data_IF_971182510590
#
_entry.id   IF_971182510590
#
_cell.length_a   1.000
_cell.length_b   1.000
_cell.length_c   1.000
_cell.angle_alpha   90.00
_cell.angle_beta   90.00
_cell.angle_gamma   90.00
#
_symmetry.space_group_name_H-M   'P 1'
#
loop_
_entity.id
_entity.type
_entity.pdbx_description
1 polymer ?
#
# COMPACT_ATOMS: atom_id res chain seq x y z
N UNK A 1 -65.39 -5.34 35.12
CA UNK A 1 -65.64 -3.79 34.94
C UNK A 1 -64.28 -3.14 35.16
N UNK A 2 -64.07 -1.65 34.18
CA UNK A 2 -63.94 -0.62 34.17
C UNK A 2 -61.74 -0.58 33.66
N UNK A 3 -61.62 -0.43 32.66
CA UNK A 3 -61.02 0.93 32.35
C UNK A 3 -60.31 1.69 32.76
N UNK A 4 -59.02 1.52 32.19
CA UNK A 4 -58.31 2.98 31.81
C UNK A 4 -56.65 2.62 31.61
N UNK A 5 -56.38 2.93 30.58
CA UNK A 5 -54.90 3.27 30.28
C UNK A 5 -54.90 4.23 29.13
N UNK A 6 -55.20 4.94 29.18
CA UNK A 6 -55.88 6.29 27.71
C UNK A 6 -54.18 6.68 27.56
N UNK A 7 -53.74 7.16 26.51
CA UNK A 7 -53.02 8.21 25.72
C UNK A 7 -51.63 8.94 26.06
N UNK A 8 -50.47 8.31 24.98
CA UNK A 8 -49.43 9.33 25.01
C UNK A 8 -48.82 8.79 24.25
N UNK A 9 -48.75 8.55 22.88
CA UNK A 9 -47.96 8.18 21.32
C UNK A 9 -48.85 9.07 20.51
N UNK A 10 -49.55 9.96 20.22
CA UNK A 10 -49.70 10.53 19.24
C UNK A 10 -48.88 12.21 19.10
N UNK A 11 -48.41 12.58 17.96
CA UNK A 11 -47.51 13.80 17.98
C UNK A 11 -46.23 13.54 17.78
N UNK A 12 -45.82 13.10 16.57
CA UNK A 12 -44.30 13.88 16.63
C UNK A 12 -43.93 13.10 14.88
N UNK A 13 -44.67 13.33 14.17
CA UNK A 13 -45.18 12.84 12.70
C UNK A 13 -45.48 13.77 11.57
N UNK A 14 -44.78 15.42 11.66
CA UNK A 14 -45.44 16.60 10.84
C UNK A 14 -43.55 17.29 10.88
N UNK A 15 -42.83 17.02 9.18
CA UNK A 15 -41.89 18.60 9.04
C UNK A 15 -40.69 17.39 8.85
N UNK A 16 -40.16 16.53 8.18
CA UNK A 16 -39.00 16.36 7.16
C UNK A 16 -39.30 15.70 5.82
N UNK A 17 -40.28 16.68 5.27
CA UNK A 17 -40.01 16.85 3.97
C UNK A 17 -38.86 17.29 3.39
N UNK A 18 -37.31 16.98 3.49
CA UNK A 18 -36.57 17.89 2.93
C UNK A 18 -36.31 17.56 1.22
N UNK A 19 -37.28 18.40 0.98
CA UNK A 19 -37.67 19.15 -0.29
C UNK A 19 -36.64 20.15 -0.68
N UNK A 20 -35.42 19.37 -0.53
CA UNK A 20 -34.30 19.86 -1.65
C UNK A 20 -34.53 18.81 -2.83
N UNK A 21 -35.47 18.92 -3.49
CA UNK A 21 -35.47 18.98 -5.13
C UNK A 21 -34.02 19.25 -6.23
N UNK A 22 -33.48 17.83 -6.16
CA UNK A 22 -32.14 17.96 -6.97
C UNK A 22 -32.42 18.61 -7.79
N UNK A 23 -32.96 20.01 -8.71
CA UNK A 23 -32.42 19.51 -10.36
C UNK A 23 -31.45 19.02 -10.27
N UNK A 24 -31.93 17.80 -11.11
CA UNK A 24 -30.59 17.00 -12.07
C UNK A 24 -31.23 16.54 -12.92
N UNK A 25 -30.81 17.16 -14.20
CA UNK A 25 -30.78 16.23 -15.51
C UNK A 25 -31.03 15.11 -15.63
N UNK A 26 -32.03 14.96 -15.26
CA UNK A 26 -32.42 13.16 -15.27
C UNK A 26 -33.18 12.70 -16.47
N UNK A 27 -33.13 11.76 -17.16
CA UNK A 27 -33.29 11.15 -18.07
C UNK A 27 -33.30 9.63 -18.23
N UNK A 28 -34.63 8.76 -18.77
CA UNK A 28 -35.04 7.45 -18.31
C UNK A 28 -35.13 7.01 -19.55
N UNK A 29 -34.32 6.05 -20.01
CA UNK A 29 -34.97 5.22 -21.14
C UNK A 29 -35.07 3.95 -21.05
N UNK A 30 -35.55 3.11 -21.82
CA UNK A 30 -36.00 1.71 -21.79
C UNK A 30 -35.03 1.20 -22.90
N UNK A 31 -34.37 0.07 -22.57
CA UNK A 31 -33.85 -1.11 -22.85
C UNK A 31 -34.58 -2.18 -23.46
N UNK A 32 -35.11 -2.82 -25.01
CA UNK A 32 -36.05 -3.32 -25.46
C UNK A 32 -35.23 -3.95 -26.41
N UNK A 33 -34.15 -4.48 -26.59
CA UNK A 33 -33.11 -4.66 -27.90
C UNK A 33 -32.75 -3.91 -28.48
N UNK A 34 -32.74 -2.69 -28.72
CA UNK A 34 -31.71 -1.47 -29.72
C UNK A 34 -30.56 -1.99 -29.42
N UNK A 35 -29.47 -1.88 -30.27
CA UNK A 35 -28.23 -1.44 -30.45
C UNK A 35 -27.41 -0.22 -29.86
N UNK A 36 -28.35 0.96 -29.98
CA UNK A 36 -27.60 1.95 -29.47
C UNK A 36 -28.57 3.30 -29.08
N UNK A 37 -28.55 3.72 -27.75
CA UNK A 37 -29.17 4.89 -27.70
C UNK A 37 -28.33 6.22 -27.67
N UNK A 38 -28.40 7.40 -28.00
CA UNK A 38 -27.88 8.66 -27.43
C UNK A 38 -28.40 9.53 -26.92
N UNK A 39 -28.17 10.00 -25.65
CA UNK A 39 -28.48 11.12 -25.05
C UNK A 39 -28.17 12.18 -25.05
N UNK A 40 -28.75 13.70 -24.49
CA UNK A 40 -28.25 14.90 -24.14
C UNK A 40 -28.85 15.17 -22.78
N UNK A 41 -27.73 15.65 -21.95
CA UNK A 41 -28.72 15.71 -20.64
C UNK A 41 -27.61 17.37 -20.73
N UNK A 42 -28.84 18.77 -20.11
CA UNK A 42 -28.44 19.91 -19.81
C UNK A 42 -28.86 19.97 -18.49
N UNK A 43 -27.52 20.76 -17.86
CA UNK A 43 -27.43 21.35 -16.21
C UNK A 43 -26.75 22.73 -16.55
N UNK A 44 -27.66 23.48 -15.71
CA UNK A 44 -26.80 24.84 -15.67
C UNK A 44 -25.89 24.47 -13.77
N UNK A 45 -25.05 25.25 -14.02
CA UNK A 45 -23.94 25.25 -12.72
C UNK A 45 -23.79 26.72 -12.56
N UNK A 46 -23.59 27.31 -11.07
CA UNK A 46 -22.93 28.93 -11.43
C UNK A 46 -21.18 28.21 -10.54
N UNK A 47 -20.30 28.94 -11.31
CA UNK A 47 -19.28 28.83 -10.97
C UNK A 47 -18.38 30.17 -10.67
N UNK A 48 -17.66 30.22 -9.44
CA UNK A 48 -17.21 31.38 -9.13
C UNK A 48 -16.17 31.96 -9.91
N UNK A 49 -16.01 33.10 -10.40
CA UNK A 49 -14.89 33.99 -10.91
C UNK A 49 -14.32 35.06 -10.09
N UNK A 50 -13.18 35.43 -10.41
CA UNK A 50 -12.79 36.28 -9.65
C UNK A 50 -12.60 37.46 -10.69
N UNK A 51 -12.49 38.97 -10.59
CA UNK A 51 -12.64 40.10 -11.17
C UNK A 51 -11.33 40.65 -10.72
N UNK A 52 -10.89 41.66 -10.79
CA UNK A 52 -9.59 42.72 -10.59
C UNK A 52 -10.42 43.86 -10.63
N UNK A 53 -10.83 44.28 -9.30
CA UNK A 53 -10.92 45.55 -9.06
C UNK A 53 -10.03 46.77 -8.19
N UNK A 54 -9.53 48.26 -8.57
CA UNK A 54 -8.85 48.90 -7.77
C UNK A 54 -9.35 49.51 -7.01
N UNK A 55 -9.20 49.55 -5.63
CA UNK A 55 -9.92 50.13 -4.35
C UNK A 55 -8.78 51.05 -3.72
N UNK A 56 -9.25 52.28 -3.75
CA UNK A 56 -8.58 53.34 -3.22
C UNK A 56 -8.40 52.79 -1.23
N UNK A 57 -6.93 52.86 -0.79
CA UNK A 57 -6.45 52.78 0.33
C UNK A 57 -5.43 53.57 0.88
N UNK A 58 -5.30 53.78 2.14
CA UNK A 58 -4.12 54.24 2.89
C UNK A 58 -3.20 53.05 2.98
N UNK A 59 -1.91 53.66 2.31
CA UNK A 59 -0.58 53.20 2.54
C UNK A 59 0.36 53.65 2.77
N UNK A 60 1.02 53.31 4.11
CA UNK A 60 2.22 53.69 5.13
C UNK A 60 3.53 54.01 4.24
N UNK A 61 4.68 54.67 3.99
CA UNK A 61 5.55 55.01 3.96
C UNK A 61 6.63 54.94 5.23
N UNK A 62 8.13 55.14 5.16
CA UNK A 62 8.76 55.28 7.01
C UNK A 62 9.48 56.26 5.91
N UNK A 63 9.53 57.69 6.66
CA UNK A 63 9.99 58.88 6.29
C UNK A 63 11.12 59.29 6.88
N UNK A 64 12.67 59.11 6.77
CA UNK A 64 13.55 59.35 7.30
C UNK A 64 13.72 60.61 8.21
N UNK A 65 14.10 61.34 9.51
CA UNK A 65 13.98 62.25 9.96
C UNK A 65 15.07 62.77 10.57
N UNK A 66 16.17 63.51 11.16
CA UNK A 66 17.04 63.56 11.99
C UNK A 66 16.83 63.96 13.54
N UNK A 67 17.07 63.34 14.58
CA UNK A 67 17.00 63.98 15.86
C UNK A 67 18.63 64.14 16.74
N UNK A 68 18.94 65.14 17.24
CA UNK A 68 20.15 64.82 17.80
C UNK A 68 19.42 64.90 19.11
N UNK A 69 20.50 63.81 19.20
CA UNK A 69 19.97 62.95 20.31
C UNK A 69 21.78 63.04 21.39
N UNK A 70 21.63 63.44 22.62
CA UNK A 70 22.46 63.71 23.63
C UNK A 70 22.52 62.50 24.75
N UNK A 71 23.99 61.75 25.37
CA UNK A 71 23.77 60.65 26.40
C UNK A 71 25.02 60.56 26.65
N UNK A 72 25.09 60.26 28.43
CA UNK A 72 26.10 60.08 28.92
C UNK A 72 26.82 58.55 28.38
N UNK A 73 28.10 58.81 27.27
CA UNK A 73 28.27 57.31 26.91
C UNK A 73 30.01 57.31 28.00
N UNK A 74 30.39 55.76 28.26
CA UNK A 74 31.87 55.57 28.94
C UNK A 74 32.68 55.38 28.01
N UNK A 75 33.38 56.41 27.88
CA UNK A 75 35.05 55.98 27.86
C UNK A 75 36.03 55.82 28.39
N UNK A 76 37.17 55.29 28.38
CA UNK A 76 38.14 55.10 28.77
C UNK A 76 39.49 55.48 28.58
N UNK A 77 39.82 55.98 29.67
CA UNK A 77 41.30 56.24 29.46
C UNK A 77 42.38 55.76 29.96
N UNK A 78 43.61 55.35 29.69
CA UNK A 78 44.76 53.83 30.42
C UNK A 78 45.77 54.67 31.45
N UNK A 79 45.87 54.16 32.53
CA UNK A 79 46.89 54.48 33.19
C UNK A 79 47.34 53.12 33.73
N UNK A 80 48.80 53.70 33.51
CA UNK A 80 49.79 52.36 33.86
C UNK A 80 50.89 52.85 35.46
N UNK A 81 51.26 51.12 35.71
CA UNK A 81 51.86 51.11 36.90
C UNK A 81 52.81 50.10 36.90
N UNK A 82 54.17 49.97 37.56
CA UNK A 82 55.05 49.10 36.99
C UNK A 82 54.86 47.93 38.02
N UNK A 83 54.81 46.76 37.45
CA UNK A 83 54.56 45.54 38.42
C UNK A 83 56.08 45.12 38.56
N UNK A 84 56.72 44.77 39.93
CA UNK A 84 58.04 44.07 39.66
C UNK A 84 57.59 42.93 39.73
N UNK A 85 58.91 42.12 38.63
CA UNK A 85 59.32 40.90 38.16
C UNK A 85 59.24 40.04 39.46
N UNK A 86 58.63 38.78 39.24
CA UNK A 86 58.56 37.41 39.81
C UNK A 86 58.60 36.24 39.02
N UNK A 87 59.23 35.03 39.86
CA UNK A 87 58.83 33.83 39.78
C UNK A 87 57.65 32.91 39.47
N UNK A 88 57.39 32.69 38.26
CA UNK A 88 55.81 31.78 37.77
C UNK A 88 56.30 30.68 37.23
N UNK A 89 56.38 29.59 38.07
CA UNK A 89 55.71 28.37 38.11
C UNK A 89 55.19 27.63 37.37
N UNK A 90 55.12 26.52 36.43
CA UNK A 90 53.98 25.87 36.04
C UNK A 90 53.65 24.58 35.33
N UNK A 91 53.09 23.51 35.72
CA UNK A 91 53.47 21.94 35.56
C UNK A 91 53.15 22.23 34.12
N UNK A 92 54.51 21.26 33.29
CA UNK A 92 54.50 21.11 32.11
C UNK A 92 54.24 19.56 32.18
N UNK A 93 53.80 19.14 31.59
CA UNK A 93 53.37 17.43 30.50
C UNK A 93 54.03 17.13 29.83
N UNK A 94 55.32 16.06 30.31
CA UNK A 94 55.92 15.58 28.90
C UNK A 94 55.38 14.26 28.51
N UNK A 95 55.74 13.44 27.58
CA UNK A 95 54.46 12.08 26.70
C UNK A 95 55.84 11.10 26.66
N UNK A 96 55.91 10.52 27.52
CA UNK A 96 57.07 8.93 27.28
C UNK A 96 55.74 7.71 26.96
N UNK A 97 56.78 7.42 25.54
CA UNK A 97 55.81 5.98 25.00
C UNK A 97 56.29 4.94 24.96
N UNK A 98 56.04 3.78 25.21
CA UNK A 98 56.75 2.34 25.76
C UNK A 98 56.04 1.76 24.38
N UNK A 99 56.53 0.29 24.07
CA UNK A 99 55.47 -0.35 23.12
C UNK A 99 55.08 -1.50 24.00
N UNK A 100 54.13 -2.16 24.21
CA UNK A 100 53.46 -3.18 24.31
C UNK A 100 52.82 -4.13 23.60
N UNK A 101 53.00 -5.38 23.51
CA UNK A 101 52.83 -6.57 23.18
C UNK A 101 51.12 -7.24 23.50
N UNK A 102 50.00 -7.35 22.84
CA UNK A 102 48.45 -7.94 23.38
C UNK A 102 48.56 -8.60 21.76
N UNK A 103 47.26 -9.50 22.05
CA UNK A 103 46.78 -10.67 21.46
C UNK A 103 44.87 -9.88 20.95
N UNK A 104 44.87 -10.43 19.69
CA UNK A 104 43.36 -10.27 19.20
C UNK A 104 42.92 -11.83 19.13
N UNK A 105 41.68 -11.79 18.95
CA UNK A 105 41.06 -13.30 18.32
C UNK A 105 40.62 -13.37 17.27
N UNK A 106 41.12 -13.59 16.11
CA UNK A 106 40.46 -13.69 14.47
C UNK A 106 39.91 -14.95 14.26
N UNK A 107 38.81 -15.09 14.00
CA UNK A 107 38.57 -15.97 13.68
C UNK A 107 37.47 -16.71 12.42
N UNK A 108 37.63 -17.56 11.56
CA UNK A 108 37.36 -17.57 10.18
C UNK A 108 36.15 -18.50 10.04
N UNK A 109 35.54 -18.72 9.33
CA UNK A 109 33.73 -19.74 9.31
C UNK A 109 33.94 -20.29 8.10
N UNK A 110 34.69 -22.27 8.43
CA UNK A 110 35.21 -22.91 7.13
C UNK A 110 33.47 -23.28 6.83
N UNK A 111 33.02 -23.33 5.29
CA UNK A 111 31.91 -24.34 5.17
C UNK A 111 31.29 -25.08 5.03
N UNK A 112 30.14 -25.57 5.16
CA UNK A 112 30.04 -27.39 5.51
C UNK A 112 30.62 -28.16 4.56
N UNK A 113 30.69 -29.52 4.38
CA UNK A 113 31.40 -30.24 3.39
C UNK A 113 31.24 -31.46 3.35
N UNK A 114 30.67 -32.47 2.30
CA UNK A 114 29.59 -33.45 2.43
C UNK A 114 31.04 -34.84 2.28
N UNK A 115 31.14 -35.39 3.00
CA UNK A 115 32.14 -36.47 3.40
C UNK A 115 31.45 -38.21 3.16
N UNK A 116 31.99 -38.67 1.81
CA UNK A 116 31.64 -40.23 1.47
C UNK A 116 32.63 -41.04 1.35
N UNK A 117 32.29 -42.13 2.24
CA UNK A 117 33.18 -43.24 2.56
C UNK A 117 32.69 -45.08 1.42
N UNK A 118 33.53 -45.17 0.97
CA UNK A 118 33.11 -46.45 0.49
C UNK A 118 33.52 -47.64 1.11
N UNK A 119 31.72 -48.37 1.23
CA UNK A 119 31.77 -49.77 1.90
C UNK A 119 31.93 -50.80 0.71
N UNK A 120 32.88 -51.53 1.54
CA UNK A 120 33.67 -52.41 0.16
C UNK A 120 32.40 -53.73 0.69
N UNK A 121 32.29 -54.37 -0.97
CA UNK A 121 30.94 -55.35 -1.24
C UNK A 121 31.75 -56.57 0.09
N UNK A 122 30.54 -57.04 0.51
CA UNK A 122 30.25 -58.56 1.36
C UNK A 122 29.56 -59.44 0.73
N UNK A 123 30.56 -60.90 0.97
CA UNK A 123 29.98 -61.82 0.84
C UNK A 123 29.06 -62.00 1.59
N UNK A 124 27.96 -61.97 1.66
CA UNK A 124 26.64 -62.75 2.70
C UNK A 124 26.42 -64.15 2.53
N UNK A 125 25.96 -64.94 3.73
CA UNK A 125 25.94 -66.32 3.23
C UNK A 125 24.62 -66.81 4.34
N UNK A 126 23.57 -66.92 4.10
CA UNK A 126 22.65 -67.84 4.78
C UNK A 126 23.01 -68.97 4.55
N UNK A 127 22.67 -70.10 5.83
CA UNK A 127 22.61 -71.14 6.19
C UNK A 127 20.74 -71.11 5.79
N UNK A 128 20.73 -72.45 4.66
CA UNK A 128 18.73 -72.79 4.77
C UNK A 128 18.84 -74.06 5.65
N UNK A 129 17.43 -74.26 6.39
CA UNK A 129 17.36 -75.16 7.10
C UNK A 129 17.84 -76.64 6.43
N UNK A 130 17.95 -76.89 5.73
CA UNK A 130 18.28 -78.48 4.85
C UNK A 130 19.62 -78.26 5.02
N UNK A 131 20.54 -77.79 5.83
CA UNK A 131 22.15 -77.94 5.70
C UNK A 131 22.89 -77.05 4.66
N UNK A 132 22.81 -76.66 3.64
CA UNK A 132 23.22 -75.97 2.70
C UNK A 132 23.32 -74.47 2.38
N UNK A 133 24.66 -74.05 2.28
CA UNK A 133 24.84 -72.74 2.63
C UNK A 133 24.38 -72.01 1.08
N UNK A 134 23.52 -70.87 0.74
CA UNK A 134 23.64 -70.10 -0.17
C UNK A 134 24.31 -68.50 -0.34
N UNK A 135 25.26 -68.50 -0.77
CA UNK A 135 25.57 -67.33 -0.39
C UNK A 135 25.55 -65.86 -1.90
N UNK A 136 25.29 -64.81 -1.50
CA UNK A 136 25.06 -63.98 -2.39
C UNK A 136 26.41 -62.56 -2.35
N UNK A 137 27.12 -62.30 -3.31
CA UNK A 137 27.86 -61.06 -3.18
C UNK A 137 27.16 -59.85 -3.36
N UNK A 138 27.12 -59.44 -2.07
CA UNK A 138 26.58 -57.48 -2.37
C UNK A 138 27.77 -57.00 -2.73
N UNK A 139 27.96 -56.00 -4.10
CA UNK A 139 28.62 -54.94 -4.40
C UNK A 139 29.11 -53.76 -3.43
N UNK A 140 30.23 -52.79 -3.48
CA UNK A 140 30.46 -52.08 -2.84
C UNK A 140 29.65 -51.28 -2.83
N UNK A 141 29.16 -49.84 -2.24
CA UNK A 141 28.37 -48.73 -2.77
C UNK A 141 29.28 -47.72 -1.70
N UNK A 142 28.85 -46.69 -1.79
CA UNK A 142 29.50 -45.25 -1.34
C UNK A 142 28.07 -44.75 -0.45
N UNK A 143 28.60 -44.50 0.63
CA UNK A 143 27.67 -43.70 1.98
C UNK A 143 28.20 -42.14 2.12
N UNK A 144 27.44 -41.09 1.71
CA UNK A 144 27.61 -39.82 2.27
C UNK A 144 26.87 -39.09 3.41
N UNK A 145 27.30 -38.43 4.19
CA UNK A 145 26.84 -37.64 5.07
C UNK A 145 27.65 -35.72 4.83
N UNK A 146 26.69 -35.06 5.00
CA UNK A 146 27.20 -34.02 5.36
C UNK A 146 27.16 -33.31 6.73
N UNK A 147 28.04 -32.55 6.65
CA UNK A 147 28.44 -32.16 8.55
C UNK A 147 28.19 -30.62 7.61
N UNK A 148 28.18 -30.13 9.12
CA UNK A 148 27.93 -28.23 8.73
C UNK A 148 28.68 -27.59 9.62
N UNK A 149 29.05 -26.71 8.97
CA UNK A 149 30.31 -25.63 8.87
C UNK A 149 30.85 -25.16 10.46
N UNK A 150 32.34 -25.15 10.53
CA UNK A 150 32.36 -24.50 12.32
C UNK A 150 33.18 -23.45 11.90
N UNK A 151 33.12 -22.63 13.05
CA UNK A 151 33.50 -21.41 12.90
C UNK A 151 35.28 -21.88 14.13
N UNK A 152 36.41 -21.27 13.53
CA UNK A 152 37.65 -21.68 13.97
C UNK A 152 38.50 -20.38 14.27
N UNK A 153 38.52 -20.32 15.61
CA UNK A 153 38.57 -18.82 16.19
C UNK A 153 40.62 -19.05 16.53
N UNK A 154 41.52 -18.27 16.21
CA UNK A 154 42.62 -18.26 16.89
C UNK A 154 43.03 -16.98 17.35
N UNK A 155 44.23 -17.04 18.48
CA UNK A 155 44.75 -15.61 19.09
C UNK A 155 46.12 -15.01 18.17
N UNK A 156 46.43 -13.96 17.93
CA UNK A 156 47.47 -13.54 16.99
C UNK A 156 47.85 -12.31 17.86
N UNK A 157 49.55 -12.44 17.50
CA UNK A 157 49.72 -11.19 18.55
C UNK A 157 49.98 -10.12 18.25
N UNK A 158 49.87 -8.98 18.16
CA UNK A 158 50.21 -7.60 18.10
C UNK A 158 51.00 -6.23 18.64
N UNK A 159 51.99 -5.58 18.44
CA UNK A 159 52.27 -4.32 19.31
C UNK A 159 51.22 -3.33 19.52
N UNK A 160 51.13 -2.12 20.32
CA UNK A 160 50.64 -1.51 20.04
C UNK A 160 51.81 -0.44 21.65
N UNK A 161 51.45 0.71 20.75
CA UNK A 161 52.09 2.01 21.20
C UNK A 161 51.61 2.47 22.43
N UNK A 162 51.61 2.59 23.69
CA UNK A 162 51.11 3.39 24.42
C UNK A 162 51.80 4.33 25.53
N UNK A 163 51.20 5.55 25.47
CA UNK A 163 51.95 6.80 26.19
C UNK A 163 51.62 7.30 27.02
N UNK A 164 52.41 7.84 27.75
CA UNK A 164 51.79 8.34 29.54
C UNK A 164 52.05 10.10 29.30
N UNK A 165 51.45 11.12 29.97
CA UNK A 165 51.52 12.13 29.97
C UNK A 165 52.52 12.20 31.96
N UNK A 166 53.44 12.42 31.99
CA UNK A 166 53.71 12.69 33.10
C UNK A 166 54.02 14.34 33.62
N UNK A 167 53.12 15.15 35.00
CA UNK A 167 53.78 16.34 35.26
C UNK A 167 55.10 16.77 35.44
N UNK A 168 55.83 17.53 34.92
CA UNK A 168 57.00 18.37 35.72
C UNK A 168 56.77 20.04 35.49
N UNK A 169 57.33 20.46 37.34
CA UNK A 169 57.30 21.55 37.13
C UNK A 169 58.48 22.46 36.79
N UNK A 170 57.91 23.26 35.94
CA UNK A 170 59.18 24.36 35.18
C UNK A 170 58.52 25.80 35.96
N UNK A 171 59.68 26.67 35.96
CA UNK A 171 59.47 27.79 36.75
C UNK A 171 60.36 28.89 35.91
N UNK A 172 60.39 29.49 35.51
CA UNK A 172 60.64 31.01 34.37
C UNK A 172 60.73 32.50 35.36
N UNK A 173 61.70 32.45 35.23
CA UNK A 173 61.63 34.36 35.62
C UNK A 173 61.04 35.29 34.91
N UNK A 174 59.90 35.80 35.44
CA UNK A 174 59.22 37.08 34.56
C UNK A 174 59.90 38.38 35.09
N UNK A 175 60.45 39.05 34.11
CA UNK A 175 60.85 40.46 34.64
C UNK A 175 59.85 41.73 35.02
N UNK A 176 60.09 42.49 35.80
CA UNK A 176 59.51 43.43 35.62
C UNK A 176 58.51 44.43 34.37
N UNK A 177 56.96 44.40 34.56
CA UNK A 177 56.41 45.56 33.25
C UNK A 177 55.46 46.15 33.65
N UNK A 178 55.27 47.31 32.84
CA UNK A 178 54.67 48.23 32.83
C UNK A 178 52.95 47.26 32.44
N UNK A 179 52.33 47.57 33.76
CA UNK A 179 50.67 47.20 33.21
C UNK A 179 49.94 48.66 33.45
N UNK A 180 49.17 48.81 32.25
CA UNK A 180 48.39 49.37 32.06
C UNK A 180 47.09 49.22 31.71
N UNK A 181 46.09 49.71 32.67
CA UNK A 181 44.86 49.67 32.83
C UNK A 181 43.82 50.79 32.28
N UNK A 182 42.37 50.33 31.54
CA UNK A 182 41.77 51.34 31.07
C UNK A 182 40.86 51.39 32.53
N UNK A 183 40.86 52.91 32.70
CA UNK A 183 39.82 53.12 33.76
C UNK A 183 38.50 53.95 32.96
N UNK A 184 37.20 53.60 33.16
CA UNK A 184 36.35 54.04 32.41
C UNK A 184 36.14 55.78 33.25
N UNK A 185 35.47 56.63 31.89
CA UNK A 185 34.85 58.12 32.43
C UNK A 185 33.85 58.40 31.95
N UNK A 186 32.69 58.96 32.57
CA UNK A 186 31.04 59.45 31.77
C UNK A 186 31.55 60.70 30.72
N UNK A 187 31.75 60.47 29.37
CA UNK A 187 31.63 61.94 28.71
C UNK A 187 30.23 62.10 28.09
N UNK A 188 29.56 63.30 28.25
CA UNK A 188 28.00 63.43 27.29
C UNK A 188 28.25 64.14 26.05
N UNK A 189 27.80 63.03 25.20
CA UNK A 189 28.33 63.50 23.42
C UNK A 189 26.79 63.02 23.00
N UNK A 190 26.48 64.32 22.03
CA UNK A 190 25.70 64.66 21.21
C UNK A 190 25.91 63.76 19.47
N UNK A 191 24.59 62.95 19.71
CA UNK A 191 25.00 62.97 17.52
C UNK A 191 23.68 62.92 17.24
N UNK A 192 23.66 63.03 15.65
CA UNK A 192 22.69 63.62 14.76
C UNK A 192 22.39 61.82 14.49
N UNK A 193 21.03 61.19 15.05
CA UNK A 193 20.42 60.06 14.58
C UNK A 193 19.38 59.64 13.90
N UNK A 194 19.50 59.58 12.82
CA UNK A 194 17.95 58.97 12.15
C UNK A 194 17.34 57.99 12.72
N UNK A 195 15.86 58.93 12.80
CA UNK A 195 14.67 57.92 13.23
C UNK A 195 13.45 58.01 11.85
N UNK A 196 12.75 57.26 11.75
CA UNK A 196 11.84 57.31 11.23
C UNK A 196 10.11 57.39 11.51
N UNK A 197 9.51 57.94 10.88
CA UNK A 197 7.81 58.47 11.24
C UNK A 197 7.16 57.86 9.85
N UNK A 198 6.18 57.32 10.41
CA UNK A 198 5.44 56.76 9.47
C UNK A 198 4.44 57.94 9.24
N UNK A 199 4.60 57.83 7.83
CA UNK A 199 3.25 58.48 6.99
C UNK A 199 2.30 58.10 6.30
N UNK A 200 1.19 58.20 6.32
CA UNK A 200 0.11 58.03 5.57
C UNK A 200 -0.05 58.26 3.91
N UNK A 201 -0.28 57.81 3.15
CA UNK A 201 -0.69 58.61 1.45
C UNK A 201 -1.57 57.51 0.96
N UNK A 202 -2.55 58.40 0.08
CA UNK A 202 -3.43 57.45 -0.78
C UNK A 202 -2.51 57.01 -1.98
N UNK A 203 -3.50 55.43 -2.28
CA UNK A 203 -2.44 54.80 -2.68
C UNK A 203 -3.86 53.21 -3.35
N UNK A 204 -3.66 53.16 -4.64
CA UNK A 204 -4.57 51.86 -4.92
C UNK A 204 -4.32 50.88 -4.70
N UNK A 205 -4.90 49.89 -4.38
CA UNK A 205 -4.65 48.40 -4.19
C UNK A 205 -5.52 47.49 -5.15
N UNK A 206 -4.96 46.72 -6.16
CA UNK A 206 -6.07 45.58 -6.41
C UNK A 206 -6.47 44.49 -5.82
N UNK A 207 -8.01 44.15 -5.56
CA UNK A 207 -8.48 43.42 -5.09
C UNK A 207 -9.12 42.45 -5.92
N UNK A 208 -9.08 41.14 -5.47
CA UNK A 208 -9.61 40.20 -6.39
C UNK A 208 -11.14 39.78 -5.80
N UNK A 209 -12.59 40.39 -6.30
CA UNK A 209 -13.58 40.00 -5.87
C UNK A 209 -14.29 39.12 -6.63
N UNK A 210 -15.08 38.26 -6.18
CA UNK A 210 -15.69 36.92 -6.49
C UNK A 210 -16.86 37.28 -6.95
N UNK A 211 -17.50 37.14 -8.07
CA UNK A 211 -18.64 36.90 -8.48
C UNK A 211 -19.05 35.23 -9.32
N UNK A 212 -20.71 35.32 -9.17
CA UNK A 212 -20.75 33.89 -9.53
C UNK A 212 -21.10 33.80 -10.87
N UNK A 213 -20.60 33.10 -12.22
CA UNK A 213 -21.51 32.41 -13.23
C UNK A 213 -21.70 31.47 -13.79
N UNK A 214 -22.95 31.51 -14.09
CA UNK A 214 -23.49 30.16 -14.79
C UNK A 214 -22.91 29.88 -15.68
N UNK A 215 -22.74 28.44 -15.66
CA UNK A 215 -21.87 27.27 -16.40
C UNK A 215 -22.68 26.45 -16.93
N UNK A 216 -23.03 26.26 -18.32
CA UNK A 216 -23.94 25.21 -19.02
C UNK A 216 -22.96 24.00 -18.92
N UNK A 217 -23.63 23.16 -18.29
CA UNK A 217 -22.91 21.55 -18.24
C UNK A 217 -24.01 20.58 -19.71
N UNK A 218 -23.16 20.70 -20.38
CA UNK A 218 -23.48 19.70 -21.67
C UNK A 218 -23.04 18.21 -21.52
N UNK A 219 -24.05 17.28 -21.40
CA UNK A 219 -23.49 15.72 -21.60
C UNK A 219 -23.96 15.43 -22.29
N UNK A 220 -23.00 14.66 -23.46
CA UNK A 220 -23.66 13.44 -24.61
C UNK A 220 -23.05 12.34 -24.12
N UNK A 221 -24.52 11.84 -24.33
CA UNK A 221 -24.09 10.10 -23.37
C UNK A 221 -24.50 9.07 -24.94
N UNK A 222 -23.49 8.37 -25.02
CA UNK A 222 -23.31 7.41 -26.01
C UNK A 222 -23.58 5.86 -25.49
N UNK A 223 -25.20 5.19 -25.36
CA UNK A 223 -25.03 3.94 -24.97
C UNK A 223 -25.06 3.01 -26.05
N UNK A 224 -24.04 1.93 -26.03
CA UNK A 224 -23.82 1.05 -26.72
C UNK A 224 -24.15 -0.33 -26.01
N UNK A 225 -25.27 -1.27 -26.61
CA UNK A 225 -25.63 -2.57 -25.74
C UNK A 225 -25.13 -3.92 -26.70
N UNK A 226 -25.34 -5.25 -26.13
CA UNK A 226 -24.89 -6.01 -26.32
C UNK A 226 -25.63 -7.38 -25.55
N UNK A 227 -26.60 -7.48 -26.09
CA UNK A 227 -27.08 -8.30 -25.49
C UNK A 227 -26.62 -9.93 -25.96
N UNK A 228 -26.62 -11.04 -25.05
CA UNK A 228 -25.97 -11.99 -25.39
C UNK A 228 -26.65 -13.32 -24.85
N UNK A 229 -27.69 -12.95 -24.36
CA UNK A 229 -28.86 -13.49 -24.25
C UNK A 229 -29.38 -14.67 -25.15
N UNK A 230 -30.09 -15.65 -24.42
CA UNK A 230 -31.02 -16.48 -25.02
C UNK A 230 -32.49 -16.15 -25.47
N UNK A 231 -32.91 -15.25 -24.35
CA UNK A 231 -34.14 -14.35 -24.00
C UNK A 231 -33.92 -13.02 -23.91
N UNK A 232 -34.47 -12.13 -25.09
CA UNK A 232 -34.61 -10.49 -24.84
C UNK A 232 -34.46 -10.46 -23.61
N UNK A 233 -33.36 -9.49 -23.56
CA UNK A 233 -32.87 -8.53 -22.18
C UNK A 233 -33.86 -7.71 -22.28
N UNK A 234 -34.54 -6.91 -20.56
CA UNK A 234 -35.03 -5.44 -20.97
C UNK A 234 -35.13 -4.71 -19.73
N UNK A 235 -34.41 -3.58 -19.91
CA UNK A 235 -33.41 -2.48 -18.13
C UNK A 235 -34.41 -1.53 -18.64
N UNK A 236 -34.57 -1.26 -17.30
CA UNK A 236 -34.66 0.53 -17.28
C UNK A 236 -33.57 1.60 -16.86
N UNK A 237 -33.02 2.47 -17.17
CA UNK A 237 -31.60 2.97 -17.16
C UNK A 237 -32.14 3.87 -16.93
N UNK A 238 -31.79 5.05 -15.54
CA UNK A 238 -31.60 6.10 -15.65
C UNK A 238 -29.98 7.28 -15.47
N UNK A 239 -30.89 7.88 -16.60
CA UNK A 239 -28.83 9.07 -16.02
C UNK A 239 -29.51 10.04 -15.08
N UNK A 240 -28.04 10.61 -14.89
CA UNK A 240 -28.45 12.00 -13.99
C UNK A 240 -27.23 12.57 -14.07
N UNK A 241 -27.38 14.02 -14.80
CA UNK A 241 -25.66 14.42 -14.95
C UNK A 241 -25.97 15.49 -13.56
N UNK A 242 -24.92 15.67 -13.01
CA UNK A 242 -24.43 15.99 -11.51
C UNK A 242 -23.88 17.88 -12.04
N UNK A 243 -24.13 18.63 -11.00
CA UNK A 243 -23.21 19.58 -10.95
C UNK A 243 -21.89 19.89 -11.17
N UNK A 244 -21.14 18.85 -10.97
CA UNK A 244 -19.85 18.27 -10.72
C UNK A 244 -19.21 18.08 -12.16
N UNK A 245 -20.71 17.67 -13.46
CA UNK A 245 -20.19 17.33 -14.96
C UNK A 245 -20.29 15.79 -14.66
N UNK A 246 -20.68 14.99 -13.70
CA UNK A 246 -20.36 13.81 -13.79
C UNK A 246 -22.12 13.26 -14.09
N UNK A 247 -21.94 12.24 -15.05
CA UNK A 247 -22.92 11.05 -15.48
C UNK A 247 -22.98 10.00 -14.37
N UNK A 248 -23.70 10.07 -13.68
CA UNK A 248 -24.81 8.82 -13.16
C UNK A 248 -25.24 7.75 -14.21
N UNK A 249 -24.93 6.50 -13.91
CA UNK A 249 -26.02 5.51 -14.42
C UNK A 249 -26.63 4.51 -13.54
N UNK A 250 -27.75 4.66 -13.13
CA UNK A 250 -28.66 3.39 -12.74
C UNK A 250 -29.49 2.63 -13.53
N UNK A 251 -29.33 1.73 -13.54
CA UNK A 251 -29.92 0.45 -14.13
C UNK A 251 -31.18 -0.64 -13.44
N UNK A 252 -32.25 -0.76 -13.76
CA UNK A 252 -33.14 -1.71 -13.11
C UNK A 252 -33.22 -2.68 -14.07
N UNK A 253 -33.22 -3.73 -13.96
CA UNK A 253 -33.43 -5.20 -14.55
C UNK A 253 -35.29 -5.29 -14.89
N UNK A 254 -35.75 -5.43 -15.65
CA UNK A 254 -36.82 -5.20 -16.27
C UNK A 254 -37.35 -7.10 -17.11
N UNK A 255 -36.44 -7.92 -17.54
CA UNK A 255 -35.89 -9.17 -18.01
C UNK A 255 -36.89 -9.91 -17.65
N UNK A 256 -37.75 -10.79 -18.08
CA UNK A 256 -38.28 -12.36 -18.07
C UNK A 256 -37.43 -12.83 -17.50
N UNK A 257 -36.32 -13.26 -17.53
CA UNK A 257 -35.34 -14.15 -17.26
C UNK A 257 -34.12 -13.06 -16.43
N UNK A 258 -33.84 -12.88 -15.32
CA UNK A 258 -32.53 -12.24 -14.66
C UNK A 258 -31.35 -12.05 -15.77
N UNK A 259 -31.25 -10.58 -16.04
CA UNK A 259 -29.60 -10.58 -16.73
C UNK A 259 -28.77 -9.99 -15.34
N UNK A 260 -27.51 -10.23 -15.68
CA UNK A 260 -26.32 -9.60 -15.18
C UNK A 260 -25.98 -8.32 -16.03
N UNK A 261 -25.96 -7.50 -15.55
CA UNK A 261 -25.90 -6.29 -16.29
C UNK A 261 -24.81 -5.67 -16.13
N UNK A 262 -23.80 -5.57 -17.20
CA UNK A 262 -21.77 -5.35 -16.84
C UNK A 262 -21.82 -3.82 -17.73
N UNK A 263 -20.93 -2.65 -17.34
CA UNK A 263 -20.98 -1.35 -17.96
C UNK A 263 -19.35 -1.47 -18.04
N UNK A 264 -18.90 -0.75 -18.67
CA UNK A 264 -17.87 -0.30 -19.09
C UNK A 264 -18.06 1.42 -19.72
N UNK A 265 -17.34 1.77 -18.81
CA UNK A 265 -17.37 3.82 -18.62
C UNK A 265 -16.43 3.87 -19.82
N UNK A 266 -16.32 5.55 -20.62
CA UNK A 266 -15.21 5.79 -21.20
C UNK A 266 -15.80 7.46 -21.14
N UNK A 267 -15.09 8.50 -20.62
CA UNK A 267 -15.55 9.91 -20.02
C UNK A 267 -14.32 10.78 -20.99
N UNK A 268 -14.96 11.66 -22.02
CA UNK A 268 -14.06 12.72 -22.26
C UNK A 268 -14.44 13.97 -21.51
N UNK A 269 -13.87 14.91 -21.60
CA UNK A 269 -14.29 16.01 -20.96
C UNK A 269 -13.78 17.71 -21.44
N UNK A 270 -14.42 18.28 -22.24
CA UNK A 270 -13.95 19.18 -23.16
C UNK A 270 -14.54 20.94 -22.48
N UNK A 271 -13.55 21.77 -22.03
CA UNK A 271 -14.42 22.90 -21.49
C UNK A 271 -13.89 24.02 -23.10
N UNK A 272 -15.14 24.96 -23.02
CA UNK A 272 -15.37 25.85 -23.84
C UNK A 272 -16.02 27.07 -23.64
N UNK A 273 -14.97 28.29 -22.82
CA UNK A 273 -16.06 29.28 -22.44
C UNK A 273 -16.63 29.08 -21.31
N UNK A 274 -17.64 29.34 -21.66
CA UNK A 274 -18.88 29.12 -20.03
C UNK A 274 -19.79 27.40 -20.59
N UNK A 275 -18.85 26.51 -21.75
CA UNK A 275 -19.61 25.38 -21.60
C UNK A 275 -18.66 24.50 -21.04
N UNK A 276 -19.37 23.51 -20.25
CA UNK A 276 -18.47 22.07 -20.16
C UNK A 276 -19.31 21.48 -20.67
N UNK A 277 -18.45 20.59 -22.03
CA UNK A 277 -18.94 19.11 -22.29
C UNK A 277 -18.47 18.34 -22.23
N UNK A 278 -19.30 17.30 -21.54
CA UNK A 278 -18.98 15.95 -21.25
C UNK A 278 -19.61 15.01 -21.91
N UNK A 279 -18.36 14.23 -22.94
CA UNK A 279 -18.87 12.87 -24.01
C UNK A 279 -18.97 11.70 -23.22
N UNK A 280 -19.46 11.25 -23.10
CA UNK A 280 -19.57 9.59 -21.93
C UNK A 280 -19.87 8.50 -22.95
N UNK A 281 -19.59 7.56 -22.69
CA UNK A 281 -19.89 6.13 -23.64
C UNK A 281 -19.56 5.04 -22.53
N UNK A 282 -20.85 4.36 -22.69
CA UNK A 282 -21.34 2.90 -21.72
C UNK A 282 -21.32 2.07 -23.05
N UNK A 283 -20.24 0.88 -22.53
CA UNK A 283 -20.72 -0.50 -23.52
C UNK A 283 -21.55 -0.95 -22.27
N UNK A 284 -22.57 -1.58 -22.55
CA UNK A 284 -23.59 -2.67 -21.56
C UNK A 284 -23.66 -3.78 -22.11
N UNK A 285 -23.31 -4.65 -21.57
CA UNK A 285 -23.37 -6.33 -22.08
C UNK A 285 -24.48 -6.64 -21.15
N UNK A 286 -25.55 -7.34 -21.35
CA UNK A 286 -26.14 -8.03 -20.50
C UNK A 286 -26.23 -9.84 -21.08
N UNK A 287 -25.90 -10.03 -19.98
CA UNK A 287 -25.10 -11.97 -19.63
C UNK A 287 -26.45 -12.35 -18.87
N UNK A 288 -26.85 -13.89 -19.15
CA UNK A 288 -27.54 -14.48 -18.43
C UNK A 288 -27.28 -14.53 -17.12
N UNK A 289 -28.02 -13.93 -15.77
CA UNK A 289 -27.27 -13.89 -14.35
C UNK A 289 -27.18 -15.63 -13.97
N UNK A 290 -28.02 -16.65 -14.69
CA UNK A 290 -27.68 -17.73 -14.05
C UNK A 290 -26.71 -18.79 -14.60
N UNK A 291 -26.50 -18.43 -16.15
CA UNK A 291 -25.37 -19.06 -16.58
C UNK A 291 -24.02 -18.65 -16.26
N UNK A 292 -23.88 -16.91 -16.19
CA UNK A 292 -22.84 -15.63 -15.94
C UNK A 292 -21.95 -16.75 -14.53
N UNK A 293 -22.90 -16.18 -13.73
CA UNK A 293 -22.51 -17.02 -12.09
C UNK A 293 -23.02 -18.57 -11.74
N UNK A 294 -23.32 -19.01 -12.51
CA UNK A 294 -23.16 -20.87 -12.49
C UNK A 294 -22.04 -21.41 -11.66
N UNK A 295 -20.77 -20.97 -12.24
CA UNK A 295 -19.71 -21.25 -11.26
C UNK A 295 -19.67 -20.80 -9.81
N UNK A 296 -20.22 -19.87 -9.30
CA UNK A 296 -20.08 -19.62 -8.10
C UNK A 296 -21.57 -20.22 -7.53
N UNK A 297 -22.61 -20.42 -7.79
CA UNK A 297 -23.86 -20.86 -7.45
C UNK A 297 -23.95 -22.16 -7.35
N UNK A 298 -22.95 -22.92 -7.45
CA UNK A 298 -23.08 -24.56 -7.22
C UNK A 298 -21.99 -24.13 -5.90
N UNK A 299 -22.25 -25.58 -4.96
CA UNK A 299 -21.20 -25.64 -4.08
C UNK A 299 -20.50 -26.23 -4.57
N UNK A 300 -18.60 -26.03 -4.44
CA UNK A 300 -17.74 -26.99 -4.87
C UNK A 300 -17.80 -28.42 -4.48
N UNK A 301 -17.79 -29.47 -5.31
CA UNK A 301 -18.19 -30.80 -4.79
C UNK A 301 -17.31 -31.34 -5.69
N UNK A 302 -16.95 -32.80 -5.02
CA UNK A 302 -15.96 -33.78 -5.96
C UNK A 302 -14.73 -33.92 -6.00
N UNK A 303 -14.49 -33.70 -4.14
CA UNK A 303 -12.93 -32.58 -4.07
C UNK A 303 -11.74 -34.08 -4.06
N UNK A 304 -11.05 -34.44 -5.04
CA UNK A 304 -10.48 -35.57 -4.74
C UNK A 304 -8.85 -35.02 -5.06
N UNK A 305 -8.30 -35.66 -4.38
CA UNK A 305 -6.77 -34.75 -4.23
C UNK A 305 -5.42 -36.39 -4.73
N UNK A 306 -4.62 -36.26 -5.68
CA UNK A 306 -3.84 -37.13 -5.59
C UNK A 306 -2.29 -36.66 -5.73
N UNK A 307 -1.31 -37.23 -5.58
CA UNK A 307 0.15 -36.77 -5.60
C UNK A 307 0.75 -35.74 -6.77
N UNK A 308 0.43 -36.04 -7.36
CA UNK A 308 0.11 -35.08 -8.81
C UNK A 308 -0.75 -33.85 -9.47
N UNK A 309 -2.23 -34.13 -9.16
CA UNK A 309 -3.14 -33.46 -9.04
C UNK A 309 -4.51 -33.32 -8.08
N UNK A 310 -4.95 -31.99 -8.16
CA UNK A 310 -6.11 -31.69 -7.51
C UNK A 310 -7.22 -31.84 -8.60
N UNK A 311 -8.59 -32.10 -8.14
CA UNK A 311 -9.52 -31.76 -9.40
C UNK A 311 -10.74 -31.89 -8.32
N UNK A 312 -11.82 -30.85 -8.66
CA UNK A 312 -12.96 -30.51 -7.86
C UNK A 312 -14.09 -30.26 -9.21
N UNK A 313 -15.35 -30.07 -8.67
CA UNK A 313 -16.57 -30.02 -9.75
C UNK A 313 -16.88 -28.59 -8.77
N UNK A 314 -17.31 -27.66 -9.83
CA UNK A 314 -17.86 -26.23 -10.07
C UNK A 314 -19.37 -26.39 -10.76
N UNK A 315 -19.83 -25.68 -10.74
CA UNK A 315 -20.89 -25.26 -11.68
C UNK A 315 -20.36 -25.21 -13.47
N UNK A 316 -21.30 -24.90 -14.39
CA UNK A 316 -21.04 -25.10 -15.41
C UNK A 316 -19.35 -23.38 -15.80
N UNK A 317 -18.57 -24.08 -16.62
CA UNK A 317 -17.96 -22.52 -17.02
C UNK A 317 -18.02 -22.45 -18.44
N UNK A 318 -18.91 -21.26 -18.73
CA UNK A 318 -18.86 -20.66 -19.89
C UNK A 318 -18.00 -19.36 -20.90
N UNK A 319 -17.50 -18.98 -19.83
CA UNK A 319 -15.88 -18.44 -20.26
C UNK A 319 -14.52 -18.87 -19.30
N UNK A 320 -13.40 -18.69 -19.64
CA UNK A 320 -12.67 -18.84 -18.94
C UNK A 320 -11.94 -17.61 -17.90
N UNK A 321 -12.35 -16.29 -19.14
CA UNK A 321 -11.53 -15.14 -18.30
C UNK A 321 -12.02 -14.56 -17.47
N UNK A 322 -12.98 -15.04 -17.04
CA UNK A 322 -13.81 -14.46 -15.52
C UNK A 322 -13.30 -15.07 -14.30
N UNK A 323 -13.21 -16.34 -14.70
CA UNK A 323 -12.85 -17.25 -13.67
C UNK A 323 -11.50 -16.90 -12.67
N UNK A 324 -11.86 -16.78 -11.52
CA UNK A 324 -10.55 -16.46 -10.48
C UNK A 324 -10.74 -17.74 -9.65
N UNK A 325 -9.16 -18.38 -9.66
CA UNK A 325 -9.35 -19.76 -8.55
C UNK A 325 -8.31 -19.71 -7.38
N UNK A 326 -8.40 -19.37 -6.86
CA UNK A 326 -7.15 -19.26 -5.29
C UNK A 326 -7.51 -21.02 -4.86
N UNK A 327 -5.79 -21.59 -4.56
CA UNK A 327 -6.22 -22.81 -4.00
C UNK A 327 -4.78 -23.00 -3.00
N UNK A 328 -5.56 -23.22 -1.37
CA UNK A 328 -4.10 -23.02 -0.78
C UNK A 328 -4.29 -24.84 0.32
N UNK A 329 -3.29 -25.76 0.06
CA UNK A 329 -3.21 -27.36 0.12
C UNK A 329 -1.97 -26.97 1.36
N UNK A 330 -2.12 -27.23 2.77
CA UNK A 330 -1.64 -27.00 3.94
C UNK A 330 -1.44 -28.81 4.75
N UNK A 331 -0.15 -29.64 4.30
CA UNK A 331 -0.11 -30.31 5.01
C UNK A 331 0.38 -30.57 6.84
N UNK A 332 -1.11 -31.22 7.18
CA UNK A 332 -1.38 -31.50 8.36
C UNK A 332 0.41 -32.68 9.09
N UNK A 333 1.07 -32.29 9.87
CA UNK A 333 1.91 -32.89 10.61
C UNK A 333 1.45 -33.87 12.14
N UNK A 334 1.48 -35.05 11.81
CA UNK A 334 0.94 -36.33 13.07
C UNK A 334 1.47 -35.76 14.38
N UNK A 335 3.03 -35.43 14.25
CA UNK A 335 3.99 -35.45 15.49
C UNK A 335 3.76 -34.56 16.28
N UNK A 336 3.54 -32.92 15.98
CA UNK A 336 4.28 -31.57 16.08
C UNK A 336 2.83 -30.68 16.08
N UNK A 337 1.59 -31.20 15.83
CA UNK A 337 0.78 -29.65 15.14
C UNK A 337 1.50 -29.17 14.10
N UNK A 338 2.39 -28.89 13.41
CA UNK A 338 3.24 -28.06 12.88
C UNK A 338 2.47 -28.60 10.88
N UNK A 339 2.13 -26.81 10.39
CA UNK A 339 1.19 -26.78 9.43
C UNK A 339 2.45 -26.65 8.33
N UNK A 340 2.58 -27.43 7.37
CA UNK A 340 3.41 -27.23 6.15
C UNK A 340 2.79 -26.50 5.10
N UNK A 341 2.61 -25.45 4.64
CA UNK A 341 2.18 -24.71 3.61
C UNK A 341 2.61 -25.77 1.92
N UNK A 342 1.77 -26.53 1.16
CA UNK A 342 2.59 -27.26 0.00
C UNK A 342 2.33 -25.97 -0.88
N UNK A 343 1.11 -25.68 -1.59
CA UNK A 343 0.57 -24.34 -2.30
C UNK A 343 -0.27 -23.54 -1.68
N UNK A 344 0.28 -22.39 -2.06
CA UNK A 344 -0.96 -21.12 -2.01
C UNK A 344 -0.56 -20.18 -3.14
N UNK A 345 -1.53 -20.62 -3.98
CA UNK A 345 -1.97 -19.33 -5.16
C UNK A 345 -3.15 -18.96 -5.81
N UNK A 346 -3.07 -17.96 -6.58
CA UNK A 346 -3.77 -17.45 -7.34
C UNK A 346 -3.64 -17.85 -8.45
N UNK A 347 -4.44 -19.12 -9.23
CA UNK A 347 -3.76 -19.53 -10.61
C UNK A 347 -5.02 -18.68 -11.30
N UNK A 348 -4.28 -18.58 -12.50
CA UNK A 348 -4.22 -18.09 -13.82
C UNK A 348 -5.19 -19.06 -14.87
N UNK A 349 -6.00 -18.61 -16.14
CA UNK A 349 -6.34 -18.97 -16.76
C UNK A 349 -5.60 -20.55 -17.49
N UNK A 350 -4.26 -20.23 -17.80
CA UNK A 350 -2.99 -21.50 -18.14
C UNK A 350 -2.68 -22.40 -16.97
N UNK A 351 -3.05 -22.64 -16.02
CA UNK A 351 -2.64 -23.00 -14.17
C UNK A 351 -3.59 -24.17 -14.05
N UNK A 352 -4.86 -24.25 -14.97
CA UNK A 352 -5.86 -25.54 -14.52
C UNK A 352 -6.10 -25.97 -16.10
N UNK A 353 -6.81 -27.00 -16.10
CA UNK A 353 -7.88 -27.38 -17.09
C UNK A 353 -8.96 -27.78 -16.73
N UNK A 354 -10.11 -26.78 -17.74
CA UNK A 354 -11.27 -27.65 -17.78
C UNK A 354 -12.01 -28.48 -18.40
N UNK A 355 -12.42 -29.14 -18.12
CA UNK A 355 -13.64 -30.18 -18.75
C UNK A 355 -15.22 -30.37 -18.06
N UNK A 356 -15.63 -29.83 -19.53
CA UNK A 356 -17.28 -30.04 -19.25
C UNK A 356 -18.06 -31.08 -18.76
N UNK A 357 -19.01 -31.14 -17.84
CA UNK A 357 -19.91 -32.59 -17.48
C UNK A 357 -21.01 -32.08 -17.65
N UNK A 358 -22.03 -32.77 -17.72
CA UNK A 358 -23.56 -32.81 -17.59
C UNK A 358 -24.01 -32.15 -16.60
N UNK A 359 -23.57 -32.13 -15.06
CA UNK A 359 -23.84 -31.31 -13.89
C UNK A 359 -22.85 -30.07 -14.19
N UNK A 360 -22.04 -29.73 -14.40
CA UNK A 360 -20.76 -28.79 -14.22
C UNK A 360 -19.63 -28.77 -15.01
N UNK A 361 -18.40 -28.37 -14.58
CA UNK A 361 -17.09 -28.12 -14.73
C UNK A 361 -16.17 -28.65 -14.20
N UNK A 362 -15.71 -30.05 -14.12
CA UNK A 362 -14.18 -30.36 -13.06
C UNK A 362 -13.48 -30.02 -13.48
N UNK A 363 -12.54 -28.68 -12.61
CA UNK A 363 -11.22 -28.39 -12.76
C UNK A 363 -10.22 -28.86 -12.15
N UNK A 364 -9.43 -29.34 -13.25
CA UNK A 364 -8.31 -29.76 -12.54
C UNK A 364 -6.50 -29.13 -12.43
N UNK A 365 -6.25 -29.30 -11.26
CA UNK A 365 -4.92 -28.55 -11.46
C UNK A 365 -3.75 -29.39 -11.57
N UNK A 366 -2.23 -29.00 -11.96
CA UNK A 366 -1.68 -29.84 -12.28
C UNK A 366 -0.09 -29.33 -11.23
N UNK A 367 -0.02 -30.32 -9.78
CA UNK A 367 0.56 -29.39 -8.73
C UNK A 367 1.97 -29.42 -9.12
N UNK A 368 2.89 -30.52 -10.59
CA UNK A 368 4.01 -30.38 -11.18
C UNK A 368 4.45 -29.01 -11.88
N UNK A 369 3.35 -28.32 -12.56
CA UNK A 369 3.37 -27.10 -13.28
C UNK A 369 3.60 -25.99 -12.27
N UNK A 370 3.61 -25.99 -11.16
CA UNK A 370 3.53 -25.47 -10.29
C UNK A 370 5.27 -25.84 -9.20
N UNK A 371 5.90 -26.47 -10.03
CA UNK A 371 6.73 -27.82 -8.67
C UNK A 371 6.78 -27.76 -7.31
N UNK A 372 5.47 -28.13 -7.28
CA UNK A 372 5.19 -29.17 -5.96
C UNK A 372 4.86 -30.31 -6.36
N UNK A 373 4.92 -31.37 -5.62
CA UNK A 373 4.37 -32.50 -5.30
C UNK A 373 4.15 -32.70 -3.95
N UNK A 374 2.76 -33.40 -3.99
CA UNK A 374 2.28 -33.84 -2.44
C UNK A 374 2.77 -35.64 -2.17
N UNK A 375 2.67 -35.62 -0.31
CA UNK A 375 2.89 -36.54 -0.30
C UNK A 375 2.37 -37.80 -0.49
N UNK A 376 2.43 -39.30 -0.98
CA UNK A 376 1.34 -40.09 -0.46
C UNK A 376 0.79 -40.59 0.91
N UNK A 377 -0.59 -40.55 0.86
CA UNK A 377 -0.84 -41.28 2.22
C UNK A 377 -1.26 -40.01 3.07
N UNK A 378 -1.08 -38.95 3.29
CA UNK A 378 -0.74 -37.95 3.93
C UNK A 378 -2.01 -37.34 3.89
N UNK A 379 -2.51 -36.48 5.37
CA UNK A 379 -3.85 -35.96 5.19
C UNK A 379 -3.52 -34.12 4.79
N UNK A 380 -4.03 -33.53 4.15
CA UNK A 380 -4.07 -32.17 3.78
C UNK A 380 -5.09 -31.51 4.20
N UNK A 381 -5.43 -30.43 4.53
CA UNK A 381 -5.68 -29.46 4.20
C UNK A 381 -5.94 -28.67 3.04
N UNK A 382 -6.97 -28.49 2.61
CA UNK A 382 -7.56 -27.93 1.39
C UNK A 382 -8.59 -26.75 1.34
N UNK A 383 -7.68 -25.69 1.15
CA UNK A 383 -9.18 -24.44 1.37
C UNK A 383 -9.08 -24.08 -0.71
N UNK A 384 -10.21 -23.91 -1.11
CA UNK A 384 -10.89 -23.86 -2.11
C UNK A 384 -11.53 -21.93 -2.28
N UNK A 385 -10.91 -21.40 -3.08
CA UNK A 385 -11.56 -20.31 -3.64
C UNK A 385 -11.74 -19.82 -4.77
N UNK A 386 -13.37 -20.01 -5.65
CA UNK A 386 -13.75 -19.75 -6.73
C UNK A 386 -14.04 -18.56 -6.76
N UNK A 387 -14.18 -17.43 -7.54
CA UNK A 387 -14.64 -16.34 -7.59
C UNK A 387 -15.08 -16.30 -9.41
N UNK A 388 -15.54 -15.00 -9.39
CA UNK A 388 -16.00 -14.49 -10.66
C UNK A 388 -15.49 -13.09 -10.71
N UNK A 389 -14.72 -12.57 -11.72
CA UNK A 389 -14.12 -11.29 -11.62
C UNK A 389 -14.84 -10.99 -13.32
N UNK A 390 -15.30 -9.95 -13.46
CA UNK A 390 -15.70 -8.87 -14.52
C UNK A 390 -14.82 -7.43 -14.60
N UNK A 391 -14.30 -7.57 -15.96
CA UNK A 391 -13.48 -6.01 -16.27
C UNK A 391 -14.47 -5.00 -16.47
N UNK A 392 -15.48 -5.04 -15.83
CA UNK A 392 -16.83 -4.23 -16.13
C UNK A 392 -17.53 -4.09 -14.82
N UNK A 393 -18.42 -3.22 -14.62
CA UNK A 393 -18.67 -2.57 -13.23
C UNK A 393 -20.25 -3.17 -13.48
N UNK A 394 -20.40 -4.09 -12.53
CA UNK A 394 -22.03 -4.47 -12.27
C UNK A 394 -22.86 -3.62 -12.04
N UNK A 395 -24.06 -3.34 -12.67
CA UNK A 395 -25.39 -2.48 -12.43
C UNK A 395 -26.18 -2.78 -11.97
N UNK A 396 -26.40 -4.23 -11.59
CA UNK A 396 -27.62 -4.53 -10.73
C UNK A 396 -27.79 -4.14 -9.68
N UNK A 397 -29.13 -3.92 -9.33
CA UNK A 397 -29.44 -3.64 -7.83
C UNK A 397 -28.61 -3.97 -6.17
N UNK A 398 -28.66 -5.54 -6.76
CA UNK A 398 -28.39 -6.46 -5.78
C UNK A 398 -27.11 -7.15 -6.25
N UNK A 399 -26.22 -7.01 -5.00
CA UNK A 399 -24.88 -7.64 -5.84
C UNK A 399 -24.96 -8.92 -6.01
N UNK A 400 -24.75 -9.83 -6.84
CA UNK A 400 -24.70 -11.28 -6.75
C UNK A 400 -23.40 -11.89 -5.53
N UNK A 401 -23.56 -12.90 -4.88
CA UNK A 401 -22.04 -13.37 -4.42
C UNK A 401 -21.32 -14.10 -5.63
N UNK A 402 -20.02 -13.17 -5.49
CA UNK A 402 -19.07 -13.78 -6.68
C UNK A 402 -18.11 -14.64 -6.41
N UNK A 403 -18.29 -15.03 -4.83
CA UNK A 403 -16.97 -15.79 -4.41
C UNK A 403 -17.88 -17.53 -3.95
N UNK A 404 -17.55 -18.27 -4.00
CA UNK A 404 -17.25 -19.28 -3.46
C UNK A 404 -16.58 -19.91 -2.64
N UNK A 405 -15.85 -20.47 -1.52
CA UNK A 405 -15.47 -21.39 -1.00
C UNK A 405 -15.49 -22.53 0.15
N UNK A 406 -14.75 -23.48 -0.16
CA UNK A 406 -14.73 -24.98 0.72
C UNK A 406 -13.85 -25.33 1.28
N UNK A 407 -13.58 -25.50 2.30
CA UNK A 407 -12.65 -25.55 3.23
C UNK A 407 -12.89 -27.64 3.95
N UNK A 408 -11.36 -27.85 2.95
CA UNK A 408 -11.57 -29.68 3.64
C UNK A 408 -10.51 -30.73 3.97
N UNK A 409 -10.42 -31.55 4.44
CA UNK A 409 -9.32 -32.24 5.01
C UNK A 409 -9.45 -33.68 4.03
N UNK A 410 -8.46 -34.05 3.15
CA UNK A 410 -8.24 -35.18 2.72
C UNK A 410 -7.44 -35.77 2.56
N UNK A 411 -7.32 -36.85 2.80
CA UNK A 411 -6.01 -37.94 2.69
C UNK A 411 -5.82 -37.87 1.45
N UNK A 412 -4.48 -37.82 0.26
CA UNK A 412 -4.06 -38.30 -0.85
C UNK A 412 -4.42 -39.62 -1.11
N UNK A 413 -5.23 -39.92 -2.41
CA UNK A 413 -5.05 -41.48 -3.57
C UNK A 413 -3.73 -41.70 -3.64
N UNK A 414 -3.65 -42.93 -3.19
CA UNK A 414 -2.31 -43.87 -3.83
C UNK A 414 -1.89 -43.76 -5.02
#
# INVERSE_FOLDING_TARGET
>A
MKKLTLSLVAICLLGATTLFAEDRATETITYEGQASEVLRLVEATEETRYREEEQDTTCTRQIPYTENVCANETRYRTQCHTEPGRQHCYTTYERICRTVHRTRQECTNKPGRRVCRQQPGRRQCRTLPSGEQRCRNIPGREICTNKPGRRVCRQVPYTDRVCDRVPRQQCDWIPPRNVCNQVPYQEYVCRDVTRYRTEEYACTRTVQIPYQVPVELVADVDLSFKDSNSFPSKASLTLALNKEGKVGLKVTDLSEVPALILAKKRSATNRDGDVISVKEQYKLNFLDKKVALAPVAQPIDAVKLSHKQLSFLIGPVHSTTSLKLKVKVVRQKTMFHSREVKLDKVLEAGDYTLTPTEGGTIVTLNFKQHGTELDKKKKHDVSLEVGIEFNARILNQTRPQMVQTKEITIKTAK
#
